data_IF_570221736895
#
_entry.id   IF_570221736895
#
_cell.length_a   1.000
_cell.length_b   1.000
_cell.length_c   1.000
_cell.angle_alpha   90.00
_cell.angle_beta   90.00
_cell.angle_gamma   90.00
#
_symmetry.space_group_name_H-M   'P 1'
#
loop_
_entity.id
_entity.type
_entity.pdbx_description
1 polymer ?
#
# COMPACT_ATOMS: atom_id res chain seq x y z
N UNK A 1 -44.68 -1.49 -68.39
CA UNK A 1 -45.01 -0.20 -69.00
C UNK A 1 -43.74 0.88 -68.13
N UNK A 2 -43.23 1.15 -68.93
CA UNK A 2 -41.96 1.80 -68.90
C UNK A 2 -41.72 2.85 -68.16
N UNK A 3 -41.29 3.38 -67.03
CA UNK A 3 -40.53 4.88 -66.57
C UNK A 3 -39.06 4.67 -65.63
N UNK A 4 -38.06 4.64 -65.94
CA UNK A 4 -36.85 5.62 -66.20
C UNK A 4 -36.48 5.83 -64.85
N UNK A 5 -35.17 5.68 -64.19
CA UNK A 5 -34.28 5.68 -63.75
C UNK A 5 -33.39 7.06 -63.83
N UNK A 6 -33.26 8.40 -63.13
CA UNK A 6 -32.50 9.39 -63.11
C UNK A 6 -31.07 9.37 -62.32
N UNK A 7 -30.47 9.09 -63.27
CA UNK A 7 -28.75 9.22 -62.71
C UNK A 7 -28.44 10.56 -62.29
N UNK A 8 -28.06 11.09 -61.15
CA UNK A 8 -27.55 12.41 -60.71
C UNK A 8 -26.02 11.65 -60.66
N UNK A 9 -25.46 12.76 -61.64
CA UNK A 9 -23.95 13.15 -61.18
C UNK A 9 -23.38 14.14 -60.68
N UNK A 10 -22.33 13.23 -60.02
CA UNK A 10 -22.24 14.60 -58.74
C UNK A 10 -20.55 14.99 -59.15
N UNK A 11 -20.33 16.10 -59.11
CA UNK A 11 -19.11 16.55 -59.24
C UNK A 11 -18.05 15.88 -58.34
N UNK A 12 -16.44 15.83 -58.61
CA UNK A 12 -15.56 15.82 -58.11
C UNK A 12 -14.97 16.55 -57.52
N UNK A 13 -14.81 17.17 -55.98
CA UNK A 13 -14.20 17.86 -55.67
C UNK A 13 -12.80 17.47 -55.09
N UNK A 14 -11.83 17.88 -55.84
CA UNK A 14 -10.04 17.74 -55.73
C UNK A 14 -9.93 18.55 -54.45
N UNK A 15 -9.75 18.08 -53.77
CA UNK A 15 -8.82 18.36 -52.59
C UNK A 15 -7.39 18.67 -52.71
N UNK A 16 -6.79 19.64 -52.56
CA UNK A 16 -5.29 19.92 -53.09
C UNK A 16 -4.80 19.58 -51.49
N UNK A 17 -3.69 18.77 -51.29
CA UNK A 17 -3.12 18.90 -49.73
C UNK A 17 -1.87 19.38 -50.12
N UNK A 18 -1.55 21.02 -49.22
CA UNK A 18 -0.58 21.50 -49.50
C UNK A 18 0.28 21.07 -48.36
N UNK A 19 1.62 19.88 -49.06
CA UNK A 19 2.38 19.48 -47.53
C UNK A 19 3.11 21.06 -47.08
N UNK A 20 2.89 21.49 -46.16
CA UNK A 20 3.70 22.61 -45.31
C UNK A 20 4.72 21.28 -44.67
N UNK A 21 6.16 21.47 -44.98
CA UNK A 21 6.83 21.14 -44.26
C UNK A 21 7.46 22.04 -42.67
N UNK A 22 7.06 21.86 -41.36
CA UNK A 22 7.35 22.52 -40.22
C UNK A 22 8.37 21.81 -39.96
N UNK A 23 9.48 22.67 -39.66
CA UNK A 23 10.74 22.10 -39.43
C UNK A 23 10.30 21.33 -37.58
N UNK A 24 10.39 20.01 -37.21
CA UNK A 24 10.33 19.94 -35.72
C UNK A 24 11.01 20.66 -34.86
N UNK A 25 10.74 21.09 -33.69
CA UNK A 25 10.87 21.79 -32.69
C UNK A 25 12.29 21.33 -31.97
N UNK A 26 13.57 21.57 -31.52
CA UNK A 26 14.79 20.99 -31.38
C UNK A 26 14.39 20.93 -29.50
N UNK A 27 13.92 19.82 -28.72
CA UNK A 27 13.88 20.01 -27.61
C UNK A 27 15.07 20.71 -26.85
N UNK A 28 14.81 21.35 -25.51
CA UNK A 28 15.62 22.41 -24.55
C UNK A 28 15.85 21.33 -24.11
N UNK A 29 17.70 21.42 -24.21
CA UNK A 29 18.54 20.73 -23.35
C UNK A 29 17.63 20.74 -21.88
N UNK A 30 17.37 19.35 -21.18
CA UNK A 30 16.78 19.41 -19.74
C UNK A 30 17.98 20.03 -19.09
N UNK A 31 17.40 20.21 -17.99
CA UNK A 31 18.18 21.00 -16.56
C UNK A 31 18.90 19.85 -16.15
N UNK A 32 20.30 19.78 -16.37
CA UNK A 32 21.08 19.42 -15.38
C UNK A 32 20.83 19.37 -14.03
N UNK A 33 19.79 18.89 -12.98
CA UNK A 33 20.17 18.52 -11.79
C UNK A 33 21.59 18.76 -11.20
N UNK A 34 22.02 19.86 -10.75
CA UNK A 34 23.08 20.67 -9.93
C UNK A 34 22.97 19.43 -8.85
N UNK A 35 24.34 18.89 -7.97
CA UNK A 35 24.15 17.83 -7.27
C UNK A 35 23.49 18.57 -6.03
N UNK A 36 21.77 18.93 -6.00
CA UNK A 36 21.80 19.45 -4.66
C UNK A 36 21.61 18.57 -3.62
N UNK A 37 21.86 19.34 -2.58
CA UNK A 37 22.60 18.73 -1.14
C UNK A 37 20.62 17.53 -0.93
N UNK A 38 21.41 16.37 -0.42
CA UNK A 38 20.89 15.62 0.35
C UNK A 38 19.70 15.53 0.81
N UNK A 39 18.18 15.84 0.64
CA UNK A 39 17.27 16.54 0.98
C UNK A 39 17.49 16.39 2.81
N UNK A 40 16.76 16.58 3.26
CA UNK A 40 16.97 16.56 4.57
C UNK A 40 15.84 16.05 4.98
N UNK A 41 16.20 14.10 5.46
CA UNK A 41 15.22 13.30 5.01
C UNK A 41 14.68 13.31 6.00
N UNK A 42 13.02 12.68 5.98
CA UNK A 42 12.81 12.65 6.80
C UNK A 42 12.60 12.06 8.41
N UNK A 43 12.71 12.68 9.38
CA UNK A 43 13.10 12.67 10.55
C UNK A 43 12.55 11.03 11.27
N UNK A 44 12.95 10.07 10.86
CA UNK A 44 12.37 9.26 11.49
C UNK A 44 12.97 8.70 13.12
N UNK A 45 13.54 9.69 13.62
CA UNK A 45 14.12 9.29 14.67
C UNK A 45 13.73 9.32 15.75
N UNK A 46 13.22 11.19 15.24
CA UNK A 46 12.70 12.71 15.89
C UNK A 46 11.13 12.10 16.15
N UNK A 47 10.46 11.88 14.55
CA UNK A 47 9.03 11.13 14.62
C UNK A 47 8.99 10.27 15.41
N UNK A 48 9.80 9.05 15.72
CA UNK A 48 9.20 8.30 16.63
C UNK A 48 9.42 8.67 18.11
N UNK A 49 10.08 9.31 18.44
CA UNK A 49 10.71 9.93 19.51
C UNK A 49 9.78 10.67 20.16
N UNK A 50 8.85 11.46 19.37
CA UNK A 50 7.62 12.72 19.64
C UNK A 50 6.87 11.76 20.03
N UNK A 51 6.10 10.54 18.81
CA UNK A 51 5.24 9.93 18.61
C UNK A 51 4.87 9.21 20.13
N UNK A 52 6.30 9.06 21.24
CA UNK A 52 5.84 8.22 22.89
C UNK A 52 4.97 8.57 23.33
N UNK A 53 4.79 9.88 23.45
CA UNK A 53 3.94 10.33 25.05
C UNK A 53 2.56 9.95 24.39
N UNK A 54 2.00 9.99 22.86
CA UNK A 54 1.02 10.41 22.47
C UNK A 54 0.46 8.39 22.58
N UNK A 55 1.67 7.65 22.21
CA UNK A 55 1.16 5.96 22.50
C UNK A 55 0.80 5.74 23.71
N UNK A 56 1.56 6.56 24.71
CA UNK A 56 1.32 6.15 26.06
C UNK A 56 0.18 6.68 26.43
N UNK A 57 -0.69 7.77 26.05
CA UNK A 57 -1.84 8.32 26.56
C UNK A 57 -3.19 7.40 25.24
N UNK A 58 -2.75 6.95 24.32
CA UNK A 58 -3.38 6.57 23.85
C UNK A 58 -3.78 4.80 23.87
N UNK A 59 -2.43 4.57 24.74
CA UNK A 59 -2.24 2.81 25.52
C UNK A 59 -3.34 3.12 26.80
N UNK A 60 -3.58 4.23 27.53
CA UNK A 60 -4.36 4.55 28.47
C UNK A 60 -5.33 4.68 28.18
N UNK A 61 -5.98 5.76 27.30
CA UNK A 61 -7.79 5.55 27.00
C UNK A 61 -8.18 4.34 26.31
N UNK A 62 -7.31 3.99 25.60
CA UNK A 62 -8.28 2.48 25.14
C UNK A 62 -8.14 1.01 25.45
N UNK A 63 -7.10 1.35 26.64
CA UNK A 63 -7.18 0.19 27.24
C UNK A 63 -5.87 -0.94 26.18
N UNK A 64 -5.80 -0.33 24.85
CA UNK A 64 -5.20 -1.16 24.21
C UNK A 64 -3.16 -1.13 24.08
N UNK A 65 -2.61 -1.85 23.28
CA UNK A 65 -1.08 -1.98 23.52
C UNK A 65 -0.73 -1.32 21.87
N UNK A 66 0.27 -1.03 21.33
CA UNK A 66 0.44 -0.16 20.27
C UNK A 66 1.61 -0.26 20.26
N UNK A 67 2.07 -0.27 18.45
CA UNK A 67 3.63 0.01 18.03
C UNK A 67 3.43 0.39 16.66
N UNK A 68 4.62 1.62 16.22
CA UNK A 68 4.57 1.95 14.88
C UNK A 68 6.40 1.44 14.46
N UNK A 69 6.48 1.72 13.38
CA UNK A 69 7.82 1.37 12.67
C UNK A 69 7.53 2.33 11.52
N UNK A 70 8.78 2.98 11.29
CA UNK A 70 8.48 3.75 9.95
C UNK A 70 10.15 3.26 9.28
N UNK A 71 10.05 3.78 8.52
CA UNK A 71 11.20 3.42 7.10
C UNK A 71 11.50 4.40 6.16
N UNK A 72 12.22 5.07 5.88
CA UNK A 72 12.33 6.38 4.53
C UNK A 72 13.33 5.79 3.77
N UNK A 73 13.87 4.84 3.68
CA UNK A 73 14.96 3.86 2.67
C UNK A 73 15.97 4.07 3.38
N UNK A 74 16.69 4.82 4.27
CA UNK A 74 17.69 4.43 4.88
C UNK A 74 17.98 4.16 6.57
N UNK A 75 17.14 4.52 7.42
CA UNK A 75 16.59 4.93 8.71
C UNK A 75 15.32 3.64 8.78
N UNK A 76 15.60 2.87 9.34
CA UNK A 76 14.49 2.38 10.27
C UNK A 76 14.73 1.85 11.51
N UNK A 77 13.16 2.57 12.22
CA UNK A 77 13.03 2.84 13.11
C UNK A 77 11.85 2.42 13.38
N UNK A 78 11.29 2.01 15.51
CA UNK A 78 10.58 1.67 15.92
C UNK A 78 10.07 2.32 17.37
N UNK A 79 9.12 2.51 17.93
CA UNK A 79 8.57 2.70 19.04
C UNK A 79 7.38 2.06 19.28
N UNK A 80 6.74 1.91 20.77
CA UNK A 80 5.62 1.31 21.64
C UNK A 80 5.94 -0.01 21.90
N UNK A 81 4.61 -0.62 22.51
CA UNK A 81 4.61 -2.14 23.37
C UNK A 81 4.61 -3.56 22.23
N UNK A 82 3.93 -2.89 20.98
CA UNK A 82 3.70 -4.22 20.10
C UNK A 82 4.78 -3.80 18.90
N UNK A 83 6.00 -5.04 19.12
CA UNK A 83 7.15 -4.97 17.99
C UNK A 83 6.74 -5.84 16.68
N UNK A 84 5.81 -6.88 17.49
CA UNK A 84 5.30 -8.16 16.30
C UNK A 84 4.14 -8.56 16.26
N UNK A 85 3.50 -9.01 15.32
CA UNK A 85 2.07 -9.57 15.58
C UNK A 85 2.14 -10.62 14.42
N UNK A 86 1.02 -11.54 14.22
CA UNK A 86 0.92 -12.11 13.03
C UNK A 86 0.54 -11.05 12.10
N UNK A 87 0.60 -11.12 10.41
CA UNK A 87 0.38 -10.80 9.59
C UNK A 87 -0.68 -10.52 9.22
N UNK A 88 -2.35 -11.18 9.72
CA UNK A 88 -3.37 -11.38 9.22
C UNK A 88 -3.43 -11.22 8.01
N UNK A 89 -4.55 -10.01 7.53
CA UNK A 89 -4.32 -10.20 6.02
C UNK A 89 -3.81 -9.28 5.26
N UNK A 90 -2.33 -8.50 6.29
CA UNK A 90 -1.20 -7.83 5.65
C UNK A 90 -0.59 -8.46 4.41
N UNK A 91 -0.37 -10.02 4.99
CA UNK A 91 0.62 -10.88 3.82
C UNK A 91 -0.08 -10.98 2.58
N UNK A 92 -1.40 -10.50 2.17
CA UNK A 92 -1.88 -10.46 0.87
C UNK A 92 -0.54 -10.24 -0.39
N UNK A 93 -0.59 -8.96 0.03
CA UNK A 93 0.56 -7.99 -0.24
C UNK A 93 1.74 -8.66 -0.85
N UNK A 94 2.19 -9.07 -0.01
CA UNK A 94 3.60 -10.16 -0.73
C UNK A 94 3.26 -11.30 -1.76
N UNK A 95 1.92 -12.14 -1.17
CA UNK A 95 1.39 -13.26 -1.83
C UNK A 95 1.05 -12.58 -3.46
N UNK A 96 -0.08 -11.85 -2.94
CA UNK A 96 -0.04 -11.14 -4.84
C UNK A 96 1.05 -10.69 -5.72
N UNK A 97 2.27 -10.45 -5.16
CA UNK A 97 3.65 -9.52 -5.95
C UNK A 97 4.12 -10.85 -6.09
N UNK A 98 4.16 -11.85 -5.51
CA UNK A 98 5.03 -13.25 -5.51
C UNK A 98 3.77 -14.43 -7.04
N UNK A 99 2.47 -13.93 -6.81
CA UNK A 99 1.80 -14.81 -7.80
C UNK A 99 1.73 -14.00 -9.12
N UNK A 100 1.64 -12.55 -9.31
CA UNK A 100 2.04 -11.92 -10.80
C UNK A 100 3.38 -12.39 -11.18
N UNK A 101 4.18 -12.88 -10.33
CA UNK A 101 5.69 -13.52 -11.12
C UNK A 101 6.36 -14.77 -11.22
N UNK A 102 4.81 -15.53 -10.54
CA UNK A 102 5.08 -17.11 -10.60
C UNK A 102 4.28 -17.56 -11.14
N UNK A 103 2.61 -17.35 -11.11
CA UNK A 103 1.83 -17.68 -11.32
C UNK A 103 1.34 -18.09 -12.29
N UNK A 104 0.74 -19.42 -13.17
CA UNK A 104 1.14 -19.30 -14.23
C UNK A 104 -0.54 -19.80 -14.78
N UNK A 105 -1.25 -18.60 -14.48
CA UNK A 105 -3.20 -18.19 -14.59
C UNK A 105 -2.95 -17.46 -16.01
N UNK A 106 -4.17 -16.77 -16.59
CA UNK A 106 -4.37 -15.48 -17.43
C UNK A 106 -4.42 -14.28 -16.59
N UNK A 107 -3.64 -13.08 -17.17
CA UNK A 107 -3.93 -11.88 -16.76
C UNK A 107 -5.09 -11.27 -16.46
N UNK A 108 -6.03 -11.48 -16.74
CA UNK A 108 -7.44 -11.45 -16.43
C UNK A 108 -7.83 -11.80 -15.16
N UNK A 109 -7.72 -13.54 -14.81
CA UNK A 109 -7.86 -13.99 -13.38
C UNK A 109 -6.65 -13.44 -12.26
N UNK A 110 -5.74 -13.44 -13.30
CA UNK A 110 -4.70 -12.78 -12.12
C UNK A 110 -5.65 -11.16 -11.14
N UNK A 111 -5.95 -10.72 -11.80
CA UNK A 111 -5.87 -9.15 -11.86
C UNK A 111 -6.98 -9.60 -10.63
N UNK A 112 -8.62 -10.47 -11.32
CA UNK A 112 -9.27 -10.23 -10.99
C UNK A 112 -8.98 -11.15 -8.90
N UNK A 113 -8.39 -12.13 -8.77
CA UNK A 113 -7.77 -12.43 -7.64
C UNK A 113 -7.22 -11.40 -6.66
N UNK A 114 -5.96 -10.58 -7.43
CA UNK A 114 -5.31 -9.48 -6.46
C UNK A 114 -6.36 -8.44 -6.02
N UNK A 115 -7.37 -7.93 -7.04
CA UNK A 115 -8.45 -6.80 -6.66
C UNK A 115 -9.13 -7.58 -5.39
N UNK A 116 -9.92 -8.34 -5.94
CA UNK A 116 -11.06 -9.23 -4.35
C UNK A 116 -9.87 -8.81 -3.12
N UNK A 117 -8.10 -10.02 -3.09
CA UNK A 117 -7.60 -10.12 -1.77
C UNK A 117 -7.13 -8.71 -1.36
N UNK A 118 -6.59 -7.73 -2.33
CA UNK A 118 -6.15 -6.25 -1.95
C UNK A 118 -7.58 -5.46 -1.09
N UNK A 119 -8.04 -5.30 -2.18
CA UNK A 119 -9.34 -3.85 -1.82
C UNK A 119 -9.82 -4.47 -0.76
N UNK A 120 -10.93 -6.04 -1.24
CA UNK A 120 -11.90 -6.12 -0.05
C UNK A 120 -11.06 -7.08 0.61
N UNK A 121 -10.07 -7.81 0.83
CA UNK A 121 -9.26 -9.00 1.37
C UNK A 121 -10.30 -10.12 1.43
N UNK A 122 -10.77 -10.38 0.47
CA UNK A 122 -11.13 -11.58 0.13
C UNK A 122 -10.39 -12.84 0.40
N UNK A 123 -10.36 -14.04 1.13
CA UNK A 123 -9.33 -15.05 1.54
C UNK A 123 -9.69 -16.10 1.04
N UNK A 124 -10.35 -16.50 -0.04
CA UNK A 124 -10.90 -17.56 -1.04
C UNK A 124 -9.52 -16.93 -2.15
N UNK A 125 -9.49 -15.62 -2.51
CA UNK A 125 -9.04 -15.38 -3.95
C UNK A 125 -7.56 -15.46 -2.68
N UNK A 126 -7.05 -15.07 -2.02
CA UNK A 126 -5.71 -15.08 -1.37
C UNK A 126 -5.03 -16.36 -0.77
N UNK A 127 -5.77 -17.31 -0.75
CA UNK A 127 -5.97 -18.40 -0.55
C UNK A 127 -5.39 -19.18 -2.41
N UNK A 128 -6.00 -19.31 -3.46
CA UNK A 128 -5.65 -19.26 -4.06
C UNK A 128 -4.45 -18.69 -4.94
N UNK A 129 -3.75 -17.64 -4.43
CA UNK A 129 -2.66 -16.83 -4.80
C UNK A 129 -1.51 -18.02 -4.07
N UNK A 130 -1.89 -17.84 -2.84
CA UNK A 130 -0.82 -18.72 -1.82
C UNK A 130 -0.64 -19.84 -2.08
N UNK A 131 -1.64 -20.81 -2.73
CA UNK A 131 -1.41 -21.81 -3.08
C UNK A 131 -0.89 -22.38 -4.58
N UNK A 132 -0.69 -21.18 -5.55
CA UNK A 132 0.20 -21.11 -6.60
C UNK A 132 1.63 -21.07 -6.39
N UNK A 133 1.91 -20.07 -5.55
CA UNK A 133 3.49 -19.53 -5.52
C UNK A 133 3.77 -20.32 -3.85
N UNK A 134 3.50 -20.79 -3.22
CA UNK A 134 3.77 -21.14 -1.61
C UNK A 134 4.59 -19.92 -0.70
N UNK A 135 4.59 -20.37 0.42
CA UNK A 135 5.28 -19.45 1.54
C UNK A 135 6.40 -19.28 1.24
N UNK A 136 7.49 -20.37 0.64
CA UNK A 136 8.95 -19.82 0.15
C UNK A 136 8.95 -18.44 -0.80
N UNK A 137 8.10 -18.43 -2.20
CA UNK A 137 7.99 -17.62 -2.85
C UNK A 137 7.71 -16.30 -1.66
N UNK A 138 6.72 -16.02 -1.30
CA UNK A 138 6.53 -14.60 -0.15
C UNK A 138 7.46 -14.36 0.74
N UNK A 139 8.00 -15.27 0.85
CA UNK A 139 9.69 -15.31 1.99
C UNK A 139 10.66 -14.40 1.09
N UNK A 140 10.87 -15.22 -0.16
CA UNK A 140 11.52 -14.53 -1.02
C UNK A 140 11.08 -13.39 -1.76
N UNK A 141 9.89 -12.89 -2.23
CA UNK A 141 9.69 -11.17 -2.34
C UNK A 141 9.95 -10.39 -1.27
N UNK A 142 9.62 -10.79 0.24
CA UNK A 142 9.97 -9.72 1.17
C UNK A 142 11.01 -9.71 1.37
N UNK A 143 12.10 -10.69 1.06
CA UNK A 143 13.09 -10.86 0.89
C UNK A 143 14.19 -9.83 0.01
N UNK A 144 13.79 -9.48 -0.86
CA UNK A 144 13.71 -8.49 -2.10
C UNK A 144 14.30 -7.32 -1.78
N UNK A 145 13.24 -6.86 -0.44
CA UNK A 145 12.91 -5.22 -0.13
C UNK A 145 14.12 -5.25 1.32
N UNK A 146 14.87 -6.41 1.47
CA UNK A 146 15.99 -6.35 2.75
C UNK A 146 14.97 -6.37 4.03
N UNK A 147 13.84 -7.29 4.19
CA UNK A 147 12.97 -7.31 4.80
C UNK A 147 12.54 -9.08 5.35
N UNK A 148 12.09 -9.06 5.68
CA UNK A 148 11.76 -10.59 6.54
C UNK A 148 9.95 -11.04 7.04
N UNK A 149 9.61 -11.94 6.71
CA UNK A 149 8.77 -12.70 7.24
C UNK A 149 8.85 -14.15 7.90
N UNK A 150 8.17 -14.72 8.62
CA UNK A 150 8.00 -15.80 9.00
C UNK A 150 6.92 -16.45 8.67
N UNK A 151 6.93 -16.87 7.31
CA UNK A 151 5.91 -17.14 6.39
C UNK A 151 5.21 -18.44 6.62
N UNK A 152 3.91 -18.37 7.12
CA UNK A 152 2.83 -19.40 7.62
C UNK A 152 1.94 -19.62 6.40
N UNK A 153 1.60 -21.33 6.29
CA UNK A 153 1.05 -21.54 5.01
C UNK A 153 -0.75 -21.62 6.02
N UNK A 154 -0.99 -21.69 7.40
CA UNK A 154 -2.40 -20.65 7.54
C UNK A 154 -2.58 -19.47 7.38
N UNK A 155 -3.31 -19.02 6.98
CA UNK A 155 -3.24 -17.96 6.33
C UNK A 155 -3.65 -16.79 7.98
N UNK A 156 -2.45 -15.87 7.27
CA UNK A 156 -2.41 -14.64 8.58
C UNK A 156 -1.64 -14.91 10.11
N UNK A 157 -1.16 -16.23 10.03
CA UNK A 157 -0.69 -16.76 11.39
C UNK A 157 0.86 -16.95 10.94
N UNK A 158 1.55 -15.92 9.97
CA UNK A 158 3.27 -15.51 9.97
C UNK A 158 3.13 -14.60 10.54
N UNK A 159 4.35 -14.74 11.42
CA UNK A 159 5.00 -13.20 12.13
C UNK A 159 5.35 -12.49 11.54
N UNK A 160 4.84 -11.42 11.57
CA UNK A 160 5.88 -10.23 10.84
C UNK A 160 5.87 -8.98 11.56
N UNK A 161 7.22 -8.46 12.40
CA UNK A 161 7.82 -7.78 13.15
C UNK A 161 7.10 -6.55 11.70
N UNK A 162 6.87 -5.35 12.56
CA UNK A 162 6.81 -3.83 12.14
C UNK A 162 7.47 -3.54 11.29
N UNK A 163 9.19 -3.25 11.76
CA UNK A 163 10.25 -2.69 11.17
C UNK A 163 10.42 -3.45 10.01
N UNK A 164 10.02 -4.94 9.76
CA UNK A 164 10.03 -5.43 8.53
C UNK A 164 8.82 -5.17 7.51
N UNK A 165 7.77 -4.51 7.70
CA UNK A 165 6.92 -4.74 7.51
C UNK A 165 6.58 -3.16 6.98
N UNK A 166 7.25 -2.18 7.45
CA UNK A 166 7.56 -1.02 6.99
C UNK A 166 8.72 -0.54 6.10
N UNK A 167 9.57 -1.29 6.33
CA UNK A 167 10.58 -1.50 5.33
C UNK A 167 9.91 -2.47 3.80
N UNK A 168 9.54 -3.33 3.92
CA UNK A 168 8.57 -3.75 3.22
C UNK A 168 7.48 -2.74 2.23
N UNK A 169 6.97 -1.82 2.89
CA UNK A 169 5.65 -0.88 2.64
C UNK A 169 6.74 0.69 1.98
N UNK A 170 7.91 1.09 2.03
CA UNK A 170 8.55 1.82 1.62
C UNK A 170 9.38 0.90 0.10
N UNK A 171 9.82 -0.07 0.18
CA UNK A 171 10.01 -0.63 -1.22
C UNK A 171 9.17 -1.07 -2.15
N UNK A 172 8.20 -1.35 -1.41
CA UNK A 172 6.58 -0.84 -2.66
C UNK A 172 6.49 0.52 -3.21
N UNK A 173 6.76 1.66 -2.53
CA UNK A 173 6.63 2.59 -3.11
C UNK A 173 7.95 2.82 -4.35
N UNK A 174 8.75 1.88 -4.41
CA UNK A 174 9.48 2.16 -5.39
C UNK A 174 9.12 1.39 -6.87
N UNK A 175 8.25 0.71 -6.98
CA UNK A 175 7.69 -0.26 -7.71
C UNK A 175 6.67 0.79 -8.85
N UNK A 176 6.48 0.15 -9.86
CA UNK A 176 5.95 0.89 -11.11
C UNK A 176 4.49 1.54 -10.40
N UNK A 177 3.96 2.38 -10.75
CA UNK A 177 2.73 3.19 -10.05
C UNK A 177 1.47 2.02 -10.85
N UNK A 178 1.82 1.97 -11.90
CA UNK A 178 0.37 1.03 -12.52
C UNK A 178 0.67 -0.50 -12.34
N UNK A 179 1.99 -1.08 -11.58
CA UNK A 179 1.41 -2.15 -10.87
C UNK A 179 0.38 -2.38 -10.04
N UNK A 180 -0.42 -3.64 -10.47
CA UNK A 180 -2.00 -4.11 -9.77
C UNK A 180 -2.57 -4.35 -8.73
N UNK A 181 -1.16 -4.46 -7.87
CA UNK A 181 -1.33 -4.94 -6.45
C UNK A 181 -0.85 -3.07 -5.36
N UNK A 182 -0.33 -3.01 -6.47
CA UNK A 182 0.21 -1.43 -5.61
C UNK A 182 -1.00 -0.42 -5.80
N UNK A 183 -1.72 -0.85 -7.54
CA UNK A 183 -2.58 0.73 -7.78
C UNK A 183 -4.48 -0.60 -6.64
N UNK A 184 -4.69 -1.93 -6.27
CA UNK A 184 -5.31 -2.40 -5.52
C UNK A 184 -5.24 -1.81 -4.00
N UNK A 185 -4.12 -1.16 -3.48
CA UNK A 185 -3.88 -0.78 -2.22
C UNK A 185 -3.79 0.46 -2.37
N UNK A 186 -4.11 1.22 -3.28
CA UNK A 186 -4.56 2.62 -3.23
C UNK A 186 -6.30 2.85 -2.74
N UNK A 187 -6.90 1.62 -3.33
CA UNK A 187 -8.11 1.28 -3.61
C UNK A 187 -8.80 -0.06 -2.59
N UNK A 188 -8.72 -0.12 -1.66
CA UNK A 188 -9.04 -0.26 -0.39
C UNK A 188 -10.58 0.18 0.12
N UNK A 189 -11.33 -0.40 0.35
CA UNK A 189 -13.02 -0.43 0.19
C UNK A 189 -12.81 0.26 1.65
N UNK A 190 -13.97 1.68 1.52
CA UNK A 190 -14.41 2.34 2.76
C UNK A 190 -14.34 1.89 3.99
N UNK A 191 -14.83 0.88 4.50
CA UNK A 191 -14.64 0.31 5.64
C UNK A 191 -13.39 -0.06 6.22
N UNK A 192 -12.63 -0.46 5.07
CA UNK A 192 -11.40 -1.19 5.76
C UNK A 192 -10.16 0.14 5.77
N UNK A 193 -10.84 1.72 4.93
CA UNK A 193 -9.60 2.99 5.42
C UNK A 193 -9.80 3.25 6.49
N UNK A 194 -9.71 2.56 7.68
CA UNK A 194 -9.17 2.77 9.04
C UNK A 194 -8.14 3.30 9.37
N UNK A 195 -7.06 3.59 10.33
CA UNK A 195 -5.98 4.09 10.87
C UNK A 195 -5.13 4.94 9.05
N UNK A 196 -3.97 4.13 8.08
CA UNK A 196 -3.43 4.39 7.40
C UNK A 196 -4.44 5.23 6.29
N UNK A 197 -5.52 4.91 6.00
CA UNK A 197 -6.64 4.86 5.41
C UNK A 197 -6.66 6.20 5.08
N UNK A 198 -6.28 7.15 6.44
CA UNK A 198 -6.92 8.80 6.34
C UNK A 198 -5.70 9.43 5.80
N UNK A 199 -4.60 9.14 5.34
CA UNK A 199 -3.78 9.75 4.61
C UNK A 199 -4.42 9.79 2.86
N UNK A 200 -4.28 10.71 2.25
CA UNK A 200 -4.52 11.07 1.08
C UNK A 200 -3.18 10.74 0.17
N UNK A 201 -3.99 9.14 -0.62
CA UNK A 201 -2.73 8.81 -1.50
C UNK A 201 -2.09 7.69 -0.34
N UNK A 202 -2.32 7.30 0.38
CA UNK A 202 -1.43 5.95 0.77
C UNK A 202 -2.23 4.65 -0.04
N UNK A 203 -0.69 4.08 -0.12
CA UNK A 203 -1.10 2.89 -1.04
C UNK A 203 -0.91 1.87 0.64
N UNK A 204 -2.18 1.37 1.44
CA UNK A 204 -1.50 0.67 2.45
C UNK A 204 -2.87 -1.40 2.09
N UNK A 205 -2.34 -1.74 3.68
CA UNK A 205 -2.91 -2.96 3.34
C UNK A 205 -3.90 -3.66 5.04
N UNK A 206 -4.52 -3.43 5.57
CA UNK A 206 -5.25 -3.50 6.71
C UNK A 206 -5.29 -5.23 7.04
N UNK A 207 -5.02 -5.96 8.24
CA UNK A 207 -4.95 -6.90 8.67
C UNK A 207 -5.66 -7.48 10.20
N UNK A 208 -6.76 -7.74 10.56
CA UNK A 208 -7.41 -8.29 12.25
C UNK A 208 -7.68 -9.40 12.49
N UNK A 209 -7.67 -9.74 13.38
CA UNK A 209 -8.23 -10.86 14.18
C UNK A 209 -8.36 -10.51 15.69
N UNK A 210 -9.37 -11.47 16.47
CA UNK A 210 -8.99 -12.44 17.46
C UNK A 210 -7.57 -13.37 17.49
N UNK A 211 -7.55 -13.16 18.93
CA UNK A 211 -6.09 -14.49 18.72
C UNK A 211 -7.01 -15.29 19.99
N UNK A 212 -7.18 -16.93 19.73
CA UNK A 212 -7.91 -17.46 20.46
C UNK A 212 -6.97 -17.85 21.77
N UNK A 213 -5.41 -17.62 21.21
CA UNK A 213 -5.04 -18.35 22.72
C UNK A 213 -4.94 -17.81 23.86
N UNK A 214 -4.82 -16.08 23.76
CA UNK A 214 -5.58 -15.67 24.86
C UNK A 214 -6.51 -14.58 24.82
N UNK A 215 -7.38 -14.69 23.66
CA UNK A 215 -8.73 -13.69 23.85
C UNK A 215 -8.40 -12.36 23.49
N UNK A 216 -7.56 -11.67 22.93
CA UNK A 216 -6.95 -10.58 22.73
C UNK A 216 -7.41 -10.48 21.31
N UNK A 217 -7.82 -9.19 20.63
CA UNK A 217 -7.52 -9.26 19.33
C UNK A 217 -6.88 -8.07 18.81
N UNK A 218 -6.20 -7.99 17.77
CA UNK A 218 -5.32 -7.85 16.80
C UNK A 218 -5.87 -6.40 15.42
N UNK A 219 -5.16 -5.82 15.36
CA UNK A 219 -5.41 -4.95 14.06
C UNK A 219 -3.73 -4.28 13.79
N UNK A 220 -3.97 -4.45 12.67
CA UNK A 220 -3.09 -3.93 12.32
C UNK A 220 -3.02 -3.34 10.69
N UNK A 221 -1.78 -1.93 10.32
CA UNK A 221 -1.97 -2.25 8.74
C UNK A 221 -0.01 -1.55 8.28
N UNK A 222 0.21 -1.76 6.84
CA UNK A 222 1.29 -1.29 6.44
C UNK A 222 1.25 -0.79 4.88
N UNK A 223 2.18 -0.08 4.82
CA UNK A 223 2.27 0.46 3.50
C UNK A 223 3.24 1.20 3.41
N UNK A 224 3.20 2.31 2.71
CA UNK A 224 3.50 3.80 2.20
C UNK A 224 2.48 4.61 2.15
N UNK A 225 3.06 5.85 2.94
CA UNK A 225 2.15 7.52 2.84
C UNK A 225 2.99 8.13 2.43
N UNK A 226 2.61 8.80 0.96
CA UNK A 226 3.08 10.37 0.38
C UNK A 226 3.73 10.89 1.89
N UNK A 227 4.82 12.09 1.55
CA UNK A 227 5.34 12.86 2.80
C UNK A 227 6.41 13.81 1.75
N UNK A 228 5.65 15.12 1.14
CA UNK A 228 6.02 15.77 0.20
C UNK A 228 5.95 15.47 -1.30
N UNK A 229 7.64 15.47 -1.56
CA UNK A 229 8.05 14.59 -2.69
C UNK A 229 9.03 12.76 -2.39
N UNK A 230 8.58 12.90 -1.26
CA UNK A 230 9.32 11.74 -1.03
C UNK A 230 7.83 9.84 -0.14
N UNK A 231 8.55 9.26 -0.58
CA UNK A 231 7.05 8.17 0.66
C UNK A 231 8.03 7.61 1.66
N UNK A 232 7.06 7.19 2.69
CA UNK A 232 7.35 6.95 3.93
C UNK A 232 7.07 5.47 4.39
N UNK A 233 7.21 4.36 4.42
CA UNK A 233 7.15 3.39 5.19
C UNK A 233 6.76 3.21 6.34
N UNK A 234 5.24 2.86 6.27
CA UNK A 234 4.55 2.77 7.78
C UNK A 234 3.91 1.47 8.18
N UNK A 235 3.92 0.93 8.88
CA UNK A 235 3.65 -0.15 9.99
C UNK A 235 3.04 -0.24 11.39
N UNK A 236 1.78 -0.05 11.37
CA UNK A 236 1.02 0.34 12.43
C UNK A 236 0.44 -1.03 13.33
N UNK A 237 0.74 -1.65 14.62
CA UNK A 237 -0.56 -2.94 15.03
C UNK A 237 -1.42 -1.66 16.03
N UNK A 238 -1.84 -2.68 16.37
CA UNK A 238 -3.06 -2.49 17.70
C UNK A 238 -3.22 -3.64 18.49
N UNK A 239 -2.94 -4.24 19.47
CA UNK A 239 -3.62 -5.30 20.41
C UNK A 239 -4.49 -4.79 21.41
N UNK A 240 -5.96 -5.41 21.59
CA UNK A 240 -6.39 -4.96 22.78
C UNK A 240 -6.28 -6.52 23.76
N UNK A 241 -6.08 -6.91 24.67
CA UNK A 241 -6.14 -7.68 25.97
C UNK A 241 -7.31 -8.54 26.18
N UNK A 242 -8.61 -7.54 26.01
CA UNK A 242 -10.07 -7.29 26.30
C UNK A 242 -10.42 -7.95 24.88
N UNK A 243 -9.85 -8.24 23.96
CA UNK A 243 -10.72 -8.73 22.58
C UNK A 243 -11.63 -7.73 22.39
N UNK A 244 -11.55 -6.27 22.17
CA UNK A 244 -12.00 -5.06 21.72
C UNK A 244 -11.50 -5.28 19.83
N UNK A 245 -12.46 -5.25 19.05
CA UNK A 245 -11.90 -4.91 17.73
C UNK A 245 -12.20 -3.29 17.56
N UNK A 246 -13.23 -3.00 18.15
CA UNK A 246 -13.39 -1.22 18.23
C UNK A 246 -12.34 -0.44 18.78
N UNK A 247 -11.68 -0.59 20.03
CA UNK A 247 -10.73 0.09 20.58
C UNK A 247 -9.25 -0.23 19.61
N UNK A 248 -8.88 -1.43 19.12
CA UNK A 248 -8.10 -1.04 18.47
C UNK A 248 -8.01 -0.47 16.89
N UNK A 249 -9.12 -0.73 16.36
CA UNK A 249 -8.96 0.41 15.62
C UNK A 249 -9.29 1.98 15.77
N UNK A 250 -10.08 2.52 16.92
CA UNK A 250 -10.32 3.65 17.74
C UNK A 250 -8.52 4.25 18.38
N UNK A 251 -7.75 3.48 18.55
CA UNK A 251 -6.42 3.40 18.94
C UNK A 251 -5.55 3.98 17.34
N UNK A 252 -5.68 2.91 16.59
CA UNK A 252 -4.81 3.70 15.31
C UNK A 252 -5.80 4.71 14.36
N UNK A 253 -6.65 5.01 14.50
CA UNK A 253 -7.07 6.31 14.06
C UNK A 253 -6.22 7.08 15.13
N UNK A 254 -6.13 7.54 16.03
CA UNK A 254 -5.27 8.40 16.76
C UNK A 254 -3.91 8.47 16.69
N UNK A 255 -3.46 6.92 16.75
CA UNK A 255 -1.81 6.82 16.42
C UNK A 255 -1.58 7.52 14.84
N UNK A 256 -2.79 7.22 14.10
CA UNK A 256 -2.15 7.67 12.57
C UNK A 256 -2.56 9.40 12.47
N UNK A 257 -3.48 9.95 13.32
CA UNK A 257 -3.75 11.33 13.67
C UNK A 257 -2.53 12.27 14.25
N UNK A 258 -1.72 11.41 15.58
CA UNK A 258 -0.50 12.05 15.81
C UNK A 258 0.59 11.75 15.27
N UNK A 259 0.85 10.64 14.08
CA UNK A 259 1.59 10.41 13.16
C UNK A 259 1.54 11.88 12.04
N UNK A 260 0.13 12.13 11.36
CA UNK A 260 0.12 13.08 10.56
C UNK A 260 0.56 14.58 10.80
N UNK A 261 0.40 14.48 12.41
CA UNK A 261 0.92 16.21 13.00
C UNK A 261 2.64 15.66 13.33
N UNK A 262 3.06 15.10 12.95
CA UNK A 262 4.22 15.03 13.60
C UNK A 262 5.00 15.34 11.90
N UNK A 263 4.56 14.66 11.00
CA UNK A 263 4.58 14.71 9.60
C UNK A 263 4.30 16.10 8.96
N UNK A 264 3.31 17.38 9.65
CA UNK A 264 2.78 18.25 8.78
C UNK A 264 1.69 17.86 7.78
N UNK A 265 1.26 16.85 7.77
CA UNK A 265 0.28 15.90 6.54
C UNK A 265 -0.57 16.04 7.04
N UNK A 266 -1.78 16.48 6.25
CA UNK A 266 -3.28 16.77 6.24
C UNK A 266 -4.03 15.50 6.11
N UNK A 267 -4.73 14.90 6.90
CA UNK A 267 -5.63 13.67 6.83
C UNK A 267 -7.18 14.07 6.82
N UNK A 268 -7.91 13.00 6.28
CA UNK A 268 -9.23 13.76 6.06
C UNK A 268 -9.74 12.36 7.51
N UNK A 269 -10.60 13.14 8.04
CA UNK A 269 -11.81 12.78 9.27
C UNK A 269 -12.82 11.39 8.12
N UNK A 270 -12.55 10.06 9.22
CA UNK A 270 -13.75 9.03 9.10
C UNK A 270 -14.78 9.33 9.55
#
# INVERSE_FOLDING_TARGET
MITRAALRVSPLLLLVFATGCTPAAVPAPTPAYATAATPEGLDVTGTLRALRDDIDAIEEETGTELGISLYNGHINGYTGTVATLPSWSTIKVPIALAAQEHCDVSDEALHTLIEAAIEWSDNDSASTLLDCVGTERVEEEVAEAGASIDANAAFGRSEWPLASAARYGWYLSTRDEDNEVIVAMYNVVDEQQWGLGAFDNAAFKGGWSGDRRDGSWHSRQFGFVPVDDTALGVAIAARSPDGSDTDTIEALDQLTAALAKQLGVEIHPR
#
